data_IF_650895484518
#
_entry.id   IF_650895484518
#
_cell.length_a   1.000
_cell.length_b   1.000
_cell.length_c   1.000
_cell.angle_alpha   90.00
_cell.angle_beta   90.00
_cell.angle_gamma   90.00
#
_symmetry.space_group_name_H-M   'P 1'
#
loop_
_entity.id
_entity.type
_entity.pdbx_description
1 polymer ?
#
# COMPACT_ATOMS: atom_id res chain seq x y z
N UNK A 1 12.93 23.67 13.05
CA UNK A 1 12.23 23.94 12.20
C UNK A 1 10.79 23.94 12.89
N UNK A 2 9.97 25.26 12.20
CA UNK A 2 8.97 25.73 12.74
C UNK A 2 7.66 25.30 11.64
N UNK A 3 6.51 25.02 12.50
CA UNK A 3 5.16 24.67 11.86
C UNK A 3 5.14 26.32 10.31
N UNK A 4 4.86 27.03 11.15
CA UNK A 4 4.89 28.59 10.10
C UNK A 4 5.77 28.50 8.79
N UNK A 5 6.62 28.02 9.07
CA UNK A 5 7.67 28.10 7.62
C UNK A 5 7.61 26.73 7.16
N UNK A 6 6.87 25.72 7.55
CA UNK A 6 6.75 24.25 6.59
C UNK A 6 5.18 24.85 6.00
N UNK A 7 4.34 25.71 6.23
CA UNK A 7 3.91 26.31 5.77
C UNK A 7 3.95 27.08 4.07
N UNK A 8 4.68 27.90 4.52
CA UNK A 8 5.36 29.07 3.51
C UNK A 8 6.00 28.04 2.27
N UNK A 9 7.15 26.70 2.44
CA UNK A 9 7.61 25.86 1.40
C UNK A 9 6.01 25.25 1.11
N UNK A 10 5.14 24.70 1.67
CA UNK A 10 3.94 24.23 0.96
C UNK A 10 3.21 25.07 -0.29
N UNK A 11 3.41 26.76 0.19
CA UNK A 11 2.43 27.01 -0.27
C UNK A 11 3.26 27.55 -1.64
N UNK A 12 4.67 27.76 -1.59
CA UNK A 12 5.40 27.81 -2.73
C UNK A 12 5.50 26.91 -3.55
N UNK A 13 5.40 25.60 -3.53
CA UNK A 13 5.32 24.17 -4.16
C UNK A 13 3.69 24.57 -4.85
N UNK A 14 2.76 24.35 -4.10
CA UNK A 14 1.33 24.66 -4.64
C UNK A 14 1.41 25.90 -5.78
N UNK A 15 1.63 27.11 -5.30
CA UNK A 15 1.68 28.08 -6.15
C UNK A 15 2.61 28.16 -7.72
N UNK A 16 3.66 27.21 -7.34
CA UNK A 16 5.24 27.31 -8.44
C UNK A 16 5.58 28.97 -8.59
N UNK A 17 5.45 29.81 -7.62
CA UNK A 17 6.44 30.90 -7.51
C UNK A 17 6.10 31.71 -6.46
N UNK A 18 7.22 32.36 -6.17
CA UNK A 18 7.24 33.05 -4.53
C UNK A 18 6.23 33.89 -4.80
N UNK A 19 6.06 34.82 -5.63
CA UNK A 19 5.13 36.01 -5.71
C UNK A 19 3.55 35.47 -5.52
N UNK A 20 3.33 34.29 -6.04
CA UNK A 20 1.64 33.94 -6.38
C UNK A 20 1.59 33.26 -4.70
N UNK A 21 2.30 32.71 -4.01
CA UNK A 21 2.29 31.55 -3.36
C UNK A 21 2.44 32.99 -1.46
N UNK A 22 3.26 34.09 -1.97
CA UNK A 22 2.81 35.69 -0.58
C UNK A 22 1.81 35.82 -0.49
N UNK A 23 1.08 35.91 -2.07
CA UNK A 23 -0.27 36.82 -2.09
C UNK A 23 -1.19 35.85 -1.41
N UNK A 24 -1.07 34.52 -1.80
CA UNK A 24 -1.63 33.46 -1.61
C UNK A 24 -2.45 33.21 -0.10
N UNK A 25 -1.20 33.70 0.99
CA UNK A 25 -0.68 33.46 2.08
C UNK A 25 -0.79 35.08 3.34
N UNK A 26 -0.95 35.67 2.31
CA UNK A 26 -1.22 36.85 2.91
C UNK A 26 0.03 37.40 3.84
N UNK A 27 1.36 37.36 2.96
CA UNK A 27 2.73 38.13 3.89
C UNK A 27 3.91 38.46 2.37
N UNK A 28 5.12 39.27 2.49
CA UNK A 28 5.29 40.16 1.51
C UNK A 28 6.20 38.84 1.17
N UNK A 29 6.51 39.06 -0.36
CA UNK A 29 7.50 38.34 -1.12
C UNK A 29 9.06 37.71 -0.31
N UNK A 30 9.66 38.82 0.13
CA UNK A 30 10.77 38.99 0.83
C UNK A 30 10.66 37.74 2.34
N UNK A 31 9.78 38.08 2.91
CA UNK A 31 9.39 37.10 3.93
C UNK A 31 9.06 35.94 3.69
N UNK A 32 8.39 35.88 2.67
CA UNK A 32 8.68 33.98 2.48
C UNK A 32 9.75 33.47 2.06
N UNK A 33 10.41 34.40 0.72
CA UNK A 33 11.70 34.02 0.61
C UNK A 33 12.68 34.06 1.73
N UNK A 34 12.39 34.97 2.79
CA UNK A 34 13.70 34.58 4.10
C UNK A 34 13.56 33.04 4.35
N UNK A 35 11.85 32.77 4.87
CA UNK A 35 11.32 31.61 5.85
C UNK A 35 12.01 30.06 4.87
N UNK A 36 12.08 30.15 3.56
CA UNK A 36 12.17 29.38 2.66
C UNK A 36 13.64 28.90 2.74
N UNK A 37 14.98 29.84 2.63
CA UNK A 37 16.20 29.94 3.00
C UNK A 37 16.79 29.39 4.18
N UNK A 38 15.63 29.63 5.23
CA UNK A 38 15.79 29.25 6.56
C UNK A 38 15.21 27.33 7.06
N UNK A 39 14.78 27.21 6.07
CA UNK A 39 14.05 25.63 6.02
C UNK A 39 15.47 25.02 5.42
N UNK A 40 15.80 25.89 3.96
CA UNK A 40 16.96 25.11 3.11
C UNK A 40 18.02 24.73 4.02
N UNK A 41 18.38 25.73 4.94
CA UNK A 41 19.62 26.41 5.61
C UNK A 41 19.73 24.90 6.82
N UNK A 42 18.45 24.87 7.81
CA UNK A 42 17.95 23.68 8.48
C UNK A 42 18.32 22.60 7.49
N UNK A 43 17.88 22.15 6.24
CA UNK A 43 17.52 20.82 5.99
C UNK A 43 19.20 20.52 4.77
N UNK A 44 20.08 21.79 4.63
CA UNK A 44 20.99 21.56 4.52
C UNK A 44 21.29 21.18 2.81
N UNK A 45 20.18 21.13 2.01
CA UNK A 45 19.73 21.63 0.74
C UNK A 45 18.88 22.41 0.27
N UNK A 46 18.59 22.49 -1.18
CA UNK A 46 17.84 23.45 -1.92
C UNK A 46 16.80 22.61 -2.23
N UNK A 47 15.65 23.33 -1.43
CA UNK A 47 13.84 23.07 -1.64
C UNK A 47 13.75 23.18 -3.56
N UNK A 48 13.92 24.11 -3.66
CA UNK A 48 13.42 25.08 -5.05
C UNK A 48 14.55 25.12 -6.05
N UNK A 49 14.40 25.20 -7.05
CA UNK A 49 14.80 25.33 -8.05
C UNK A 49 13.96 26.73 -9.09
N UNK A 50 14.80 28.00 -9.77
CA UNK A 50 14.23 28.60 -10.48
C UNK A 50 14.14 28.78 -11.20
N UNK A 51 13.20 28.20 -12.34
CA UNK A 51 13.81 28.80 -14.12
C UNK A 51 12.49 29.72 -14.42
N UNK A 52 13.12 29.90 -15.65
CA UNK A 52 12.54 30.99 -16.63
C UNK A 52 11.15 30.68 -16.48
N UNK A 53 10.19 29.37 -16.19
CA UNK A 53 8.53 29.31 -16.35
C UNK A 53 8.27 28.96 -15.04
N UNK A 54 8.96 29.08 -14.08
CA UNK A 54 8.17 29.51 -12.11
C UNK A 54 9.71 28.63 -11.13
N UNK A 55 8.69 28.40 -10.46
CA UNK A 55 9.72 27.63 -9.17
C UNK A 55 9.23 25.75 -9.28
N UNK A 56 10.44 24.95 -9.14
CA UNK A 56 9.79 24.16 -9.07
C UNK A 56 10.96 23.01 -7.17
N UNK A 57 10.53 22.54 -7.27
CA UNK A 57 11.03 21.63 -6.38
C UNK A 57 12.07 20.08 -6.62
N UNK A 58 13.71 20.53 -6.05
CA UNK A 58 14.65 19.72 -6.47
C UNK A 58 14.26 18.05 -5.89
N UNK A 59 14.88 17.17 -6.40
CA UNK A 59 14.23 15.73 -6.53
C UNK A 59 14.93 15.49 -5.05
N UNK A 60 15.30 16.11 -4.07
CA UNK A 60 15.63 15.77 -2.61
C UNK A 60 14.38 17.04 -1.93
N UNK A 61 14.11 17.96 -2.25
CA UNK A 61 13.00 18.74 -2.10
C UNK A 61 11.72 18.38 -1.87
N UNK A 62 11.52 18.04 -3.43
CA UNK A 62 9.80 16.98 -3.55
C UNK A 62 9.72 15.98 -2.41
N UNK A 63 10.71 14.68 -1.71
CA UNK A 63 10.45 14.42 -0.79
C UNK A 63 10.33 15.04 0.65
N UNK A 64 10.93 16.08 1.03
CA UNK A 64 10.99 17.20 2.14
C UNK A 64 9.40 17.86 2.06
N UNK A 65 9.07 18.36 0.59
CA UNK A 65 8.11 19.08 0.54
C UNK A 65 6.52 18.18 0.76
N UNK A 66 6.34 17.25 0.51
CA UNK A 66 5.63 16.44 0.58
C UNK A 66 5.66 15.85 2.22
N UNK A 67 6.35 15.62 2.66
CA UNK A 67 6.21 15.28 4.53
C UNK A 67 5.70 16.76 5.11
N UNK A 68 6.67 17.68 4.43
CA UNK A 68 6.14 18.81 5.36
C UNK A 68 4.33 19.17 5.21
N UNK A 69 4.11 18.56 3.76
CA UNK A 69 2.62 19.21 3.46
C UNK A 69 1.81 18.31 4.64
N UNK A 70 2.09 17.03 4.50
CA UNK A 70 1.36 16.36 5.64
C UNK A 70 1.64 16.76 6.63
N UNK A 71 2.43 16.94 7.62
CA UNK A 71 2.78 17.66 9.03
C UNK A 71 1.81 19.12 8.69
N UNK A 72 1.46 19.95 7.74
CA UNK A 72 0.84 21.01 7.87
C UNK A 72 -0.77 20.41 8.05
N UNK A 73 -0.91 19.23 7.20
CA UNK A 73 -2.91 19.32 7.34
C UNK A 73 -3.27 18.17 8.56
N UNK A 74 -2.15 17.89 9.30
CA UNK A 74 -2.19 17.10 10.16
C UNK A 74 -2.45 18.13 11.50
N UNK A 75 -1.77 19.49 11.40
CA UNK A 75 -1.65 20.30 12.58
C UNK A 75 -2.73 21.61 12.39
N UNK A 76 -3.50 21.50 11.01
CA UNK A 76 -4.82 22.12 10.28
C UNK A 76 -5.63 21.47 10.73
N UNK A 77 -5.71 20.16 10.92
CA UNK A 77 -6.85 19.06 10.88
C UNK A 77 -6.72 19.25 13.33
N UNK A 78 -5.49 19.54 13.84
CA UNK A 78 -5.76 19.68 15.22
C UNK A 78 -6.44 20.52 15.46
N UNK A 79 -5.97 21.72 14.60
CA UNK A 79 -6.85 23.41 15.18
C UNK A 79 -7.96 22.99 14.79
N UNK A 80 -8.36 22.25 13.61
CA UNK A 80 -10.04 22.69 13.47
C UNK A 80 -10.66 21.58 14.26
N UNK A 81 -10.22 20.66 14.92
CA UNK A 81 -10.83 19.72 16.04
C UNK A 81 -11.08 20.80 17.04
N UNK A 82 -10.00 21.14 17.86
CA UNK A 82 -9.88 21.84 18.85
C UNK A 82 -11.28 22.99 19.13
N UNK A 83 -11.12 23.38 17.87
CA UNK A 83 -11.74 24.29 17.73
C UNK A 83 -13.43 24.15 17.61
N UNK A 84 -13.92 22.99 16.69
CA UNK A 84 -15.23 23.00 17.22
C UNK A 84 -15.17 21.81 18.72
N UNK A 85 -14.84 21.53 18.99
CA UNK A 85 -15.13 20.76 20.59
C UNK A 85 -15.27 19.64 20.45
N UNK A 86 -15.35 19.17 19.28
CA UNK A 86 -15.04 17.43 18.89
C UNK A 86 -14.08 17.10 19.63
N UNK A 87 -14.17 15.94 20.35
CA UNK A 87 -13.28 14.84 20.84
C UNK A 87 -12.25 14.55 19.74
N UNK A 88 -11.36 14.33 19.76
CA UNK A 88 -10.34 13.94 18.77
C UNK A 88 -10.38 12.92 17.72
N UNK A 89 -11.90 13.00 17.27
CA UNK A 89 -12.03 11.32 16.76
C UNK A 89 -12.48 11.53 15.21
N UNK A 90 -12.12 13.19 14.64
CA UNK A 90 -11.76 12.86 13.05
C UNK A 90 -10.73 12.71 12.68
N UNK A 91 -10.26 11.35 13.24
CA UNK A 91 -8.59 11.23 12.88
C UNK A 91 -8.82 10.22 11.22
N UNK A 92 -8.21 10.80 10.91
CA UNK A 92 -7.28 9.67 9.19
C UNK A 92 -6.46 8.82 9.59
N UNK A 93 -7.41 7.44 9.09
CA UNK A 93 -6.31 6.38 9.52
C UNK A 93 -5.30 5.99 7.89
N UNK A 94 -4.56 5.97 7.80
CA UNK A 94 -4.06 5.59 6.72
C UNK A 94 -3.26 4.34 6.06
N UNK A 95 -3.71 3.45 5.51
CA UNK A 95 -3.76 1.54 5.53
C UNK A 95 -3.03 1.39 4.62
N UNK A 96 -1.50 1.02 4.55
CA UNK A 96 -1.11 0.10 3.33
C UNK A 96 -1.48 -1.31 3.52
N UNK A 97 -1.26 -1.34 1.97
CA UNK A 97 -1.79 -3.08 1.83
C UNK A 97 -0.79 -3.39 0.57
N UNK A 98 -0.27 -4.64 1.19
CA UNK A 98 0.96 -4.96 -0.04
C UNK A 98 0.76 -6.66 -0.04
N UNK A 99 0.87 -7.40 -1.00
CA UNK A 99 0.34 -7.36 -2.10
C UNK A 99 -0.75 -6.05 -2.71
N UNK A 100 -1.10 -5.80 -3.74
CA UNK A 100 -2.37 -5.27 -3.69
C UNK A 100 -3.53 -6.06 -3.68
N UNK A 101 -3.12 -7.53 -3.99
CA UNK A 101 -4.34 -8.68 -3.77
C UNK A 101 -5.12 -8.56 -2.75
N UNK A 102 -4.39 -8.53 -1.48
CA UNK A 102 -4.51 -8.16 -0.68
C UNK A 102 -6.03 -6.93 -0.26
N UNK A 103 -6.00 -6.23 -1.43
CA UNK A 103 -7.10 -5.23 -0.96
C UNK A 103 -8.11 -6.02 0.07
N UNK A 104 -8.84 -7.01 -0.66
CA UNK A 104 -10.04 -7.67 -0.32
C UNK A 104 -10.03 -8.07 1.19
N UNK A 105 -8.67 -8.03 1.75
CA UNK A 105 -9.07 -8.07 3.20
C UNK A 105 -9.57 -6.98 3.94
N UNK A 106 -9.35 -6.42 3.69
CA UNK A 106 -9.91 -4.43 3.84
C UNK A 106 -11.43 -4.89 3.99
N UNK A 107 -11.85 -5.23 3.16
CA UNK A 107 -13.43 -5.28 2.47
C UNK A 107 -14.25 -5.36 3.52
N UNK A 108 -13.95 -6.35 4.64
CA UNK A 108 -14.86 -6.79 5.30
C UNK A 108 -14.40 -6.08 6.57
N UNK A 109 -13.40 -5.33 7.14
CA UNK A 109 -13.01 -4.65 7.99
C UNK A 109 -13.53 -3.60 7.64
N UNK A 110 -13.20 -2.62 6.46
CA UNK A 110 -13.31 -0.97 6.42
C UNK A 110 -15.29 -0.91 6.94
N UNK A 111 -15.97 -1.70 6.72
CA UNK A 111 -17.08 -1.22 6.60
C UNK A 111 -17.69 -1.21 8.50
N UNK A 112 -16.76 -2.23 8.81
CA UNK A 112 -17.08 -2.50 10.61
C UNK A 112 -16.23 -1.12 11.16
N UNK A 113 -15.12 -0.97 10.69
CA UNK A 113 -14.47 0.11 11.45
C UNK A 113 -15.30 1.33 11.19
N UNK A 114 -16.07 1.84 9.93
CA UNK A 114 -16.61 3.14 9.73
C UNK A 114 -17.88 2.95 10.32
N UNK A 115 -18.60 1.82 11.08
CA UNK A 115 -19.69 2.27 11.93
C UNK A 115 -19.32 2.44 13.05
N UNK A 116 -17.91 2.11 13.69
CA UNK A 116 -17.80 2.33 15.48
C UNK A 116 -17.32 3.53 15.27
N UNK A 117 -16.57 4.56 13.91
CA UNK A 117 -15.99 5.27 13.54
C UNK A 117 -16.72 6.22 12.68
N UNK A 118 -17.61 7.08 13.21
CA UNK A 118 -18.73 7.56 11.73
C UNK A 118 -17.82 8.75 10.74
N UNK A 119 -17.03 9.52 11.92
CA UNK A 119 -16.41 10.35 11.53
C UNK A 119 -15.20 9.80 10.92
N UNK A 120 -14.34 8.74 10.69
CA UNK A 120 -12.83 8.43 10.53
C UNK A 120 -12.82 8.94 8.76
N UNK A 121 -11.41 9.23 8.66
CA UNK A 121 -11.49 9.17 7.17
C UNK A 121 -10.43 8.10 7.15
N UNK A 122 -10.75 7.34 6.32
CA UNK A 122 -9.80 6.08 6.41
C UNK A 122 -8.86 6.77 3.84
N UNK A 123 -7.70 6.29 4.10
CA UNK A 123 -6.97 6.39 3.31
C UNK A 123 -6.53 5.46 3.22
N UNK A 124 -6.69 4.35 1.29
CA UNK A 124 -5.84 3.11 1.24
C UNK A 124 -5.34 3.14 0.38
N UNK A 125 -3.78 2.89 0.53
CA UNK A 125 -2.86 2.76 -0.13
C UNK A 125 -2.52 1.20 -0.57
N UNK A 126 -2.45 0.91 -2.05
CA UNK A 126 -1.62 -0.64 -2.62
C UNK A 126 -0.45 -0.44 -3.12
N UNK A 127 0.86 -1.05 -2.85
CA UNK A 127 1.66 -1.30 -3.25
C UNK A 127 2.60 -2.18 -2.97
N UNK A 128 3.93 -2.09 -3.47
CA UNK A 128 5.38 -3.30 -3.53
C UNK A 128 5.39 -2.64 -2.00
N UNK A 129 5.90 -4.02 -1.15
CA UNK A 129 6.60 -4.17 0.26
C UNK A 129 7.56 -3.25 0.29
N UNK A 130 8.30 -3.34 -0.61
CA UNK A 130 9.80 -2.22 -0.35
C UNK A 130 9.22 -1.09 -0.05
N UNK A 131 8.68 -0.54 -0.97
CA UNK A 131 7.49 0.98 -0.72
C UNK A 131 6.50 0.98 0.06
N UNK A 132 6.02 0.50 0.37
CA UNK A 132 5.13 0.26 1.66
C UNK A 132 6.22 0.25 3.23
N UNK A 133 6.80 -0.45 3.16
CA UNK A 133 7.77 -0.58 4.78
C UNK A 133 8.29 1.30 4.51
N UNK A 134 8.82 1.79 3.18
CA UNK A 134 9.52 2.82 3.17
C UNK A 134 8.01 3.77 3.79
N UNK A 135 6.79 3.77 3.19
CA UNK A 135 5.93 4.96 3.82
C UNK A 135 5.67 4.63 4.79
N UNK A 136 5.50 3.60 5.65
CA UNK A 136 5.71 3.20 6.95
C UNK A 136 6.31 3.80 7.91
N UNK A 137 8.00 3.88 7.62
CA UNK A 137 9.01 4.41 8.53
C UNK A 137 8.99 5.52 7.94
N UNK A 138 8.77 6.33 7.25
CA UNK A 138 7.91 7.90 7.02
C UNK A 138 6.90 8.42 7.58
N UNK A 139 5.94 7.19 8.04
CA UNK A 139 4.71 8.05 8.26
C UNK A 139 3.93 8.39 7.60
N UNK A 140 3.78 8.26 5.92
CA UNK A 140 2.90 8.13 5.06
C UNK A 140 1.57 7.02 5.34
N UNK A 141 1.48 6.21 5.67
CA UNK A 141 0.78 5.57 6.47
C UNK A 141 0.88 4.84 7.69
N UNK A 142 -0.26 4.66 8.36
CA UNK A 142 -0.48 4.73 9.84
C UNK A 142 -0.12 2.88 10.08
N UNK A 143 -1.13 2.36 9.43
CA UNK A 143 -0.67 1.03 9.19
C UNK A 143 -0.20 0.19 8.42
N UNK A 144 0.41 -1.07 8.03
CA UNK A 144 0.79 -2.28 6.99
C UNK A 144 -0.01 -3.36 6.92
N UNK A 145 -0.68 -3.77 5.95
CA UNK A 145 -1.04 -5.07 6.35
C UNK A 145 -0.10 -5.75 4.86
N UNK A 146 0.72 -7.03 5.25
CA UNK A 146 1.38 -7.90 4.27
C UNK A 146 2.44 -9.02 4.50
N UNK A 147 2.54 -9.55 3.76
CA UNK A 147 3.54 -10.61 4.21
C UNK A 147 4.73 -10.76 5.71
N UNK A 148 4.15 -11.29 6.37
CA UNK A 148 5.37 -11.35 7.70
C UNK A 148 6.21 -11.27 7.52
N UNK A 149 7.24 -11.97 6.55
CA UNK A 149 8.71 -11.91 6.69
C UNK A 149 9.42 -10.63 6.46
N UNK A 150 8.75 -10.35 5.46
CA UNK A 150 9.51 -8.42 5.43
C UNK A 150 9.45 -8.06 5.92
N UNK A 151 7.82 -7.89 6.81
CA UNK A 151 7.74 -6.51 8.25
C UNK A 151 8.40 -7.11 9.11
N UNK A 152 8.83 -8.17 9.72
CA UNK A 152 9.59 -8.49 11.24
C UNK A 152 11.04 -8.72 10.77
N UNK A 153 11.60 -8.79 9.70
CA UNK A 153 12.69 -8.22 9.48
C UNK A 153 13.12 -6.39 9.89
N UNK A 154 12.22 -5.80 10.17
CA UNK A 154 12.06 -4.20 10.62
C UNK A 154 11.70 -4.27 12.37
N UNK A 155 12.80 -3.75 12.72
CA UNK A 155 13.02 -4.09 14.36
C UNK A 155 12.41 -2.67 14.69
N UNK A 156 11.82 -1.79 14.48
CA UNK A 156 11.18 -0.45 14.17
C UNK A 156 9.38 -0.51 14.50
N UNK A 157 9.26 -1.42 14.23
CA UNK A 157 7.68 -1.79 14.19
C UNK A 157 7.19 -2.82 15.01
N UNK A 158 5.78 -2.60 15.94
CA UNK A 158 5.15 -3.03 16.28
C UNK A 158 4.47 -4.40 15.62
N UNK A 159 4.61 -5.40 15.12
CA UNK A 159 3.99 -6.55 14.38
C UNK A 159 2.69 -7.37 15.09
N UNK A 160 1.83 -7.88 14.51
CA UNK A 160 0.44 -8.59 15.20
C UNK A 160 0.62 -9.94 13.96
N UNK A 161 0.83 -10.83 14.24
CA UNK A 161 0.49 -11.60 13.10
C UNK A 161 -0.99 -12.15 12.64
N UNK A 162 -1.15 -12.28 11.20
CA UNK A 162 -2.67 -12.26 10.77
C UNK A 162 -2.59 -14.03 10.61
N UNK A 163 -3.59 -14.41 10.73
CA UNK A 163 -3.85 -16.05 9.70
C UNK A 163 -3.30 -16.18 8.41
N UNK A 164 -2.81 -16.71 8.06
CA UNK A 164 -2.29 -17.08 7.03
C UNK A 164 -2.99 -17.26 5.57
N UNK A 165 -2.44 -16.40 4.63
CA UNK A 165 -3.51 -15.86 3.25
C UNK A 165 -3.02 -16.77 2.55
N UNK A 166 -4.01 -17.89 1.68
CA UNK A 166 -4.20 -18.72 0.48
C UNK A 166 -3.86 -17.92 -0.60
N UNK A 167 -2.94 -18.57 -1.54
CA UNK A 167 -3.54 -18.31 -3.28
C UNK A 167 -3.70 -19.38 -4.03
N UNK A 168 -4.32 -18.90 -5.12
CA UNK A 168 -4.76 -19.66 -6.16
C UNK A 168 -4.32 -19.98 -7.34
N UNK A 169 -3.99 -20.07 -8.20
CA UNK A 169 -3.49 -19.68 -9.58
C UNK A 169 -5.24 -20.02 -10.16
N UNK A 170 -4.84 -19.31 -11.51
CA UNK A 170 -6.40 -19.08 -12.18
C UNK A 170 -5.99 -19.23 -13.23
N UNK A 171 -7.11 -19.47 -14.73
CA UNK A 171 -6.71 -19.26 -15.94
C UNK A 171 -7.77 -18.85 -16.65
N UNK A 172 -8.10 -18.52 -17.44
CA UNK A 172 -9.09 -18.37 -18.91
C UNK A 172 -9.83 -19.80 -18.66
N UNK A 173 -11.36 -19.25 -19.09
CA UNK A 173 -12.22 -20.62 -19.19
C UNK A 173 -11.31 -21.58 -20.47
N UNK A 174 -11.71 -22.70 -21.02
CA UNK A 174 -11.01 -23.64 -22.53
C UNK A 174 -9.46 -23.49 -21.71
N UNK A 175 -9.27 -22.91 -20.77
CA UNK A 175 -7.26 -23.36 -20.58
C UNK A 175 -6.98 -24.37 -21.39
N UNK A 176 -5.19 -25.06 -21.58
CA UNK A 176 -5.15 -26.47 -21.72
C UNK A 176 -5.16 -27.28 -20.14
N UNK A 177 -4.97 -26.39 -19.57
CA UNK A 177 -5.16 -26.84 -17.86
C UNK A 177 -5.93 -27.09 -17.67
N UNK A 178 -7.40 -27.53 -18.12
CA UNK A 178 -8.53 -27.14 -17.92
C UNK A 178 -9.00 -28.91 -17.49
N UNK A 179 -8.33 -29.49 -18.81
CA UNK A 179 -8.31 -30.41 -18.97
C UNK A 179 -7.71 -31.97 -18.33
N UNK A 180 -6.81 -31.30 -17.44
CA UNK A 180 -6.39 -31.65 -16.68
C UNK A 180 -7.09 -31.70 -15.12
N UNK A 181 -7.68 -32.52 -14.43
CA UNK A 181 -8.37 -32.87 -13.37
C UNK A 181 -7.97 -32.68 -11.97
N UNK A 182 -5.82 -32.66 -12.00
CA UNK A 182 -5.44 -32.19 -10.73
C UNK A 182 -3.95 -31.61 -11.77
N UNK A 183 -4.42 -30.56 -11.90
CA UNK A 183 -2.57 -29.74 -12.69
C UNK A 183 -1.57 -30.16 -11.28
N UNK A 184 -0.43 -30.12 -11.80
CA UNK A 184 0.65 -30.36 -10.87
C UNK A 184 1.24 -29.24 -11.18
N UNK A 185 2.07 -28.48 -10.09
CA UNK A 185 3.23 -27.01 -10.14
C UNK A 185 3.79 -27.15 -11.04
N UNK A 186 4.42 -27.85 -11.61
CA UNK A 186 5.33 -28.57 -12.70
C UNK A 186 4.87 -28.17 -14.24
N UNK A 187 3.50 -28.76 -14.50
CA UNK A 187 2.46 -28.01 -15.75
C UNK A 187 2.48 -26.82 -15.94
N UNK A 188 2.70 -26.21 -14.53
CA UNK A 188 2.56 -24.27 -14.69
C UNK A 188 3.44 -23.42 -15.42
N UNK A 189 4.74 -24.19 -15.19
CA UNK A 189 5.94 -23.83 -15.70
C UNK A 189 5.98 -23.78 -17.12
N UNK A 190 5.19 -24.25 -17.72
CA UNK A 190 5.24 -24.56 -19.55
C UNK A 190 4.42 -23.30 -19.64
N UNK A 191 3.65 -22.29 -19.15
CA UNK A 191 3.05 -20.59 -19.12
C UNK A 191 3.14 -19.69 -18.64
N UNK A 192 3.34 -18.69 -19.85
CA UNK A 192 3.46 -17.50 -18.96
C UNK A 192 2.80 -17.31 -17.33
N UNK A 193 3.39 -16.78 -16.53
CA UNK A 193 2.88 -15.83 -15.50
C UNK A 193 2.62 -14.62 -15.32
N UNK A 194 1.56 -14.29 -14.37
CA UNK A 194 1.17 -12.81 -14.28
C UNK A 194 1.10 -13.07 -12.53
N UNK A 195 1.67 -12.32 -11.69
CA UNK A 195 1.94 -11.97 -10.56
C UNK A 195 1.57 -10.91 -9.91
N UNK A 196 0.99 -10.36 -8.89
CA UNK A 196 0.53 -9.36 -8.36
C UNK A 196 1.68 -8.56 -7.86
N UNK A 197 2.48 -8.95 -7.49
CA UNK A 197 3.88 -8.45 -7.06
C UNK A 197 5.04 -9.49 -6.38
N UNK A 198 6.37 -9.20 -6.57
CA UNK A 198 7.49 -10.15 -6.36
C UNK A 198 7.23 -10.65 -5.09
N UNK A 199 6.51 -10.04 -3.93
CA UNK A 199 6.73 -10.81 -2.54
C UNK A 199 5.76 -12.14 -2.93
N UNK A 200 5.10 -11.99 -3.77
CA UNK A 200 3.89 -13.52 -3.81
C UNK A 200 5.23 -14.56 -4.04
N UNK A 201 5.90 -13.73 -4.99
CA UNK A 201 7.08 -15.35 -5.57
C UNK A 201 8.60 -15.36 -3.75
N UNK A 202 7.80 -15.57 -3.04
CA UNK A 202 8.29 -16.32 -1.70
C UNK A 202 9.63 -17.59 -2.36
N UNK A 203 10.83 -18.00 -1.59
CA UNK A 203 11.47 -18.54 -2.13
C UNK A 203 10.81 -19.81 -2.33
N UNK A 204 10.35 -20.54 -1.21
CA UNK A 204 9.63 -21.61 -1.00
C UNK A 204 8.89 -21.68 -2.42
N UNK A 205 7.47 -20.97 -2.75
CA UNK A 205 6.56 -20.67 -3.62
C UNK A 205 7.87 -21.40 -5.12
N UNK A 206 9.17 -20.58 -5.11
CA UNK A 206 9.32 -20.28 -6.29
C UNK A 206 10.09 -21.77 -6.08
N UNK A 207 10.82 -22.29 -5.13
CA UNK A 207 11.69 -23.78 -4.91
C UNK A 207 10.66 -24.61 -5.36
N UNK A 208 9.07 -24.69 -5.46
CA UNK A 208 7.94 -25.38 -5.39
C UNK A 208 7.44 -25.43 -7.08
N UNK A 209 7.61 -24.38 -7.34
CA UNK A 209 7.16 -23.95 -8.89
C UNK A 209 8.37 -24.69 -9.81
N UNK A 210 9.61 -23.79 -9.45
CA UNK A 210 10.76 -24.34 -10.51
C UNK A 210 12.07 -25.19 -9.51
N UNK A 211 12.00 -25.41 -8.49
CA UNK A 211 12.75 -26.47 -8.26
C UNK A 211 13.96 -25.50 -7.74
N UNK A 212 14.02 -24.43 -7.67
CA UNK A 212 15.05 -23.33 -7.21
C UNK A 212 14.12 -22.38 -6.78
N UNK A 213 14.98 -21.45 -5.67
CA UNK A 213 14.56 -20.36 -5.02
C UNK A 213 14.36 -18.83 -5.90
N UNK A 214 14.89 -19.36 -6.88
CA UNK A 214 14.51 -17.81 -7.88
C UNK A 214 13.40 -18.09 -8.99
N UNK A 215 13.09 -17.42 -9.74
CA UNK A 215 12.65 -17.26 -11.05
C UNK A 215 13.59 -17.50 -11.91
N UNK A 216 13.34 -18.30 -12.75
CA UNK A 216 14.22 -19.29 -13.92
C UNK A 216 14.29 -18.01 -14.92
N UNK A 217 15.38 -17.50 -15.77
CA UNK A 217 15.13 -16.28 -16.76
C UNK A 217 14.36 -16.85 -17.95
N UNK A 218 14.19 -17.87 -17.97
CA UNK A 218 13.50 -18.59 -19.18
C UNK A 218 11.87 -18.66 -19.06
N UNK A 219 11.63 -18.13 -17.78
CA UNK A 219 10.14 -17.97 -17.37
C UNK A 219 9.41 -16.83 -17.69
N UNK A 220 8.47 -16.60 -18.77
CA UNK A 220 7.47 -15.64 -18.74
C UNK A 220 7.08 -14.75 -17.87
N UNK A 221 7.38 -14.17 -16.87
CA UNK A 221 6.79 -13.03 -15.46
C UNK A 221 6.20 -11.95 -16.44
N UNK A 222 4.97 -11.78 -15.81
CA UNK A 222 4.69 -10.53 -15.64
C UNK A 222 4.49 -9.99 -14.39
N UNK A 223 4.70 -8.86 -13.71
CA UNK A 223 4.12 -7.93 -12.63
C UNK A 223 3.34 -7.31 -13.07
N UNK A 224 2.44 -7.62 -12.26
CA UNK A 224 0.57 -6.82 -12.79
C UNK A 224 0.02 -6.27 -11.52
N UNK A 225 0.53 -5.00 -11.07
CA UNK A 225 -0.18 -4.71 -9.54
C UNK A 225 -1.74 -4.69 -9.26
N UNK A 226 -1.83 -4.26 -10.61
CA UNK A 226 -3.59 -3.76 -11.05
C UNK A 226 -4.30 -5.35 -11.62
N UNK A 227 -5.28 -5.61 -10.50
CA UNK A 227 -5.71 -7.10 -10.60
C UNK A 227 -7.09 -7.00 -11.99
N UNK A 228 -7.49 -6.03 -11.84
CA UNK A 228 -8.77 -6.19 -13.62
C UNK A 228 -7.23 -5.95 -14.91
N UNK A 229 -6.01 -5.47 -14.70
CA UNK A 229 -5.25 -5.40 -16.12
C UNK A 229 -5.05 -7.08 -15.82
N UNK A 230 -4.32 -7.51 -15.12
CA UNK A 230 -4.08 -8.97 -15.10
C UNK A 230 -4.90 -9.92 -15.22
N UNK A 231 -6.20 -9.61 -14.77
CA UNK A 231 -7.30 -10.23 -15.51
C UNK A 231 -7.59 -10.79 -17.01
N UNK A 232 -7.90 -9.36 -17.95
CA UNK A 232 -7.68 -9.34 -18.91
C UNK A 232 -6.39 -9.89 -19.50
N UNK A 233 -5.07 -9.73 -19.28
CA UNK A 233 -4.28 -10.75 -19.64
C UNK A 233 -4.30 -12.21 -19.65
N UNK A 234 -4.75 -12.56 -18.63
CA UNK A 234 -5.01 -14.08 -18.57
C UNK A 234 -6.47 -14.26 -19.63
N UNK A 235 -7.63 -13.75 -19.66
CA UNK A 235 -8.66 -13.75 -20.20
C UNK A 235 -8.30 -13.72 -21.66
N UNK A 236 -7.29 -12.87 -22.41
CA UNK A 236 -6.78 -13.09 -23.66
C UNK A 236 -5.30 -14.03 -23.80
N UNK A 237 -5.30 -14.81 -23.13
CA UNK A 237 -3.61 -15.41 -23.32
C UNK A 237 -4.03 -16.76 -22.33
N UNK A 238 -2.79 -17.55 -22.68
CA UNK A 238 -2.54 -18.79 -21.93
C UNK A 238 -1.85 -18.30 -20.66
N UNK A 239 -1.91 -17.07 -20.59
CA UNK A 239 -1.21 -16.82 -18.84
C UNK A 239 -1.56 -17.01 -17.72
N UNK A 240 -1.12 -17.68 -16.92
CA UNK A 240 -1.88 -17.98 -15.46
C UNK A 240 -1.37 -16.99 -14.81
N UNK A 241 -2.67 -16.27 -14.07
CA UNK A 241 -2.85 -15.50 -12.67
C UNK A 241 -2.46 -16.23 -11.32
N UNK A 242 -2.42 -15.06 -10.71
CA UNK A 242 -2.71 -15.59 -9.30
C UNK A 242 -3.56 -14.91 -8.21
N UNK A 243 -4.20 -15.09 -7.48
CA UNK A 243 -5.44 -14.75 -6.85
C UNK A 243 -5.94 -14.85 -5.99
N UNK A 244 -6.41 -14.25 -4.61
CA UNK A 244 -6.76 -14.96 -3.31
C UNK A 244 -7.41 -15.99 -3.03
N UNK A 245 -7.36 -16.93 -2.26
CA UNK A 245 -8.11 -18.23 -2.18
C UNK A 245 -9.89 -17.62 -1.68
N UNK A 246 -10.01 -16.54 -1.71
CA UNK A 246 -11.16 -16.59 -1.37
C UNK A 246 -12.21 -15.80 -2.32
N UNK A 247 -11.39 -15.92 -3.51
CA UNK A 247 -12.16 -16.38 -4.87
C UNK A 247 -12.75 -17.48 -5.31
N UNK A 248 -12.62 -18.47 -4.25
CA UNK A 248 -12.82 -19.66 -4.92
C UNK A 248 -14.56 -19.80 -5.04
N UNK A 249 -14.91 -19.02 -4.06
CA UNK A 249 -16.18 -18.33 -4.04
C UNK A 249 -17.19 -17.40 -4.73
N UNK A 250 -16.55 -16.92 -5.27
CA UNK A 250 -16.78 -15.47 -6.10
C UNK A 250 -17.32 -16.02 -7.47
N UNK A 251 -18.34 -16.07 -7.49
CA UNK A 251 -19.32 -16.84 -8.45
C UNK A 251 -18.69 -15.90 -9.83
N UNK A 252 -18.95 -14.46 -9.72
CA UNK A 252 -18.98 -13.45 -10.78
C UNK A 252 -17.26 -13.64 -11.43
N UNK A 253 -16.22 -14.08 -10.53
CA UNK A 253 -15.13 -14.37 -10.87
C UNK A 253 -14.64 -15.73 -11.69
N UNK A 254 -15.97 -17.02 -11.02
CA UNK A 254 -15.88 -18.09 -11.83
C UNK A 254 -16.59 -17.86 -13.09
N UNK A 255 -17.31 -17.10 -13.38
CA UNK A 255 -18.01 -17.19 -14.78
C UNK A 255 -17.12 -17.17 -15.56
N UNK A 256 -15.80 -15.78 -15.50
CA UNK A 256 -14.62 -16.19 -16.64
C UNK A 256 -13.43 -16.95 -16.46
N UNK A 257 -13.50 -16.88 -15.00
CA UNK A 257 -11.91 -17.64 -15.04
C UNK A 257 -12.42 -19.15 -14.31
N UNK A 258 -11.12 -20.07 -14.65
CA UNK A 258 -11.03 -21.62 -13.62
C UNK A 258 -10.37 -21.35 -12.94
N UNK A 259 -10.14 -21.32 -11.58
CA UNK A 259 -9.33 -21.68 -10.05
C UNK A 259 -8.78 -23.23 -10.73
N UNK A 260 -7.55 -23.30 -10.55
CA UNK A 260 -6.61 -24.46 -10.71
C UNK A 260 -6.48 -25.15 -9.15
N UNK A 261 -6.74 -26.72 -9.15
CA UNK A 261 -6.86 -27.36 -8.03
C UNK A 261 -4.98 -27.51 -8.31
N UNK A 262 -4.03 -26.60 -7.26
CA UNK A 262 -2.82 -27.13 -7.14
C UNK A 262 -2.55 -26.27 -5.85
N UNK A 263 -1.93 -27.18 -4.77
CA UNK A 263 -2.04 -26.63 -3.52
C UNK A 263 -0.75 -25.64 -3.23
N UNK A 264 -0.63 -24.59 -2.47
CA UNK A 264 0.49 -23.68 -2.70
C UNK A 264 0.40 -23.57 -1.07
N UNK A 265 1.89 -23.26 -0.39
CA UNK A 265 1.80 -23.01 1.07
C UNK A 265 1.60 -21.44 1.38
N UNK A 266 0.17 -21.63 2.60
CA UNK A 266 -0.17 -20.62 2.32
C UNK A 266 1.16 -19.01 3.25
N UNK A 267 0.69 -17.83 2.59
CA UNK A 267 2.04 -16.69 2.71
C UNK A 267 1.31 -16.23 4.13
N UNK A 268 2.78 -16.49 5.33
CA UNK A 268 2.49 -15.78 6.50
C UNK A 268 2.01 -14.73 6.11
N UNK A 269 0.81 -13.84 7.20
CA UNK A 269 0.75 -12.32 7.11
C UNK A 269 0.81 -11.70 8.21
N UNK A 270 0.81 -10.62 8.70
CA UNK A 270 0.96 -9.50 9.51
C UNK A 270 0.17 -7.77 9.38
N UNK A 271 0.30 -7.63 10.07
CA UNK A 271 -0.01 -5.90 10.74
C UNK A 271 0.99 -5.13 11.06
N UNK A 272 1.36 -4.21 10.87
CA UNK A 272 2.40 -3.23 11.39
C UNK A 272 2.04 -1.68 11.35
N UNK A 273 2.64 -1.19 12.55
CA UNK A 273 3.07 0.36 13.05
C UNK A 273 3.85 0.41 13.61
N UNK A 274 4.45 2.02 13.63
CA UNK A 274 5.89 2.30 13.89
C UNK A 274 5.72 1.96 15.60
N UNK A 275 6.51 1.37 16.62
CA UNK A 275 6.87 0.78 17.33
C UNK A 275 6.76 1.94 18.91
N UNK A 276 7.12 3.25 18.18
CA UNK A 276 7.19 4.70 18.80
C UNK A 276 6.04 5.39 19.22
N UNK A 277 4.72 4.42 18.19
CA UNK A 277 3.66 5.71 17.93
C UNK A 277 2.46 5.23 19.13
N UNK A 278 1.88 5.78 19.47
CA UNK A 278 0.41 5.72 20.36
C UNK A 278 -0.63 5.18 19.42
N UNK A 279 -1.17 3.75 18.93
CA UNK A 279 -1.87 3.52 18.25
C UNK A 279 -3.24 4.56 18.78
N UNK A 280 -3.71 4.90 17.95
CA UNK A 280 -5.17 5.51 17.73
C UNK A 280 -6.63 4.76 17.88
N UNK A 281 -7.52 5.21 18.67
CA UNK A 281 -8.17 3.91 18.97
C UNK A 281 -9.01 3.46 17.50
N UNK A 282 -9.43 3.95 16.54
CA UNK A 282 -9.62 3.27 15.44
C UNK A 282 -8.53 2.35 14.77
N UNK A 283 -7.23 3.02 14.83
CA UNK A 283 -5.90 1.86 14.81
C UNK A 283 -6.43 0.93 15.19
N UNK A 284 -6.70 0.47 16.40
CA UNK A 284 -6.42 -0.72 17.84
C UNK A 284 -7.67 -1.56 17.20
N UNK A 285 -8.66 -0.72 16.75
CA UNK A 285 -10.00 -1.59 16.56
C UNK A 285 -9.88 -1.97 15.41
N UNK A 286 -9.26 -1.46 14.25
CA UNK A 286 -8.93 -2.59 12.93
C UNK A 286 -7.98 -3.74 13.00
N UNK A 287 -7.09 -3.38 13.92
CA UNK A 287 -6.31 -4.34 14.42
C UNK A 287 -6.87 -5.37 15.01
N UNK A 288 -7.60 -5.19 16.12
CA UNK A 288 -8.72 -6.48 16.57
C UNK A 288 -9.59 -6.96 15.46
N UNK A 289 -10.48 -6.11 15.09
CA UNK A 289 -11.28 -7.24 13.27
C UNK A 289 -10.49 -8.06 13.00
N UNK A 290 -9.02 -7.46 12.04
CA UNK A 290 -8.08 -8.28 11.55
C UNK A 290 -7.88 -9.39 12.16
N UNK A 291 -7.63 -9.44 13.04
CA UNK A 291 -7.00 -10.30 14.33
C UNK A 291 -8.48 -11.36 14.67
N UNK A 292 -9.41 -11.26 14.92
CA UNK A 292 -10.59 -11.86 15.87
C UNK A 292 -11.43 -12.66 14.33
N UNK A 293 -11.20 -11.54 13.40
CA UNK A 293 -12.18 -12.67 12.33
C UNK A 293 -11.69 -12.58 10.90
N UNK A 294 -10.64 -13.54 10.68
CA UNK A 294 -9.84 -13.73 9.76
C UNK A 294 -11.04 -14.40 8.50
N UNK A 295 -12.06 -13.46 7.93
CA UNK A 295 -12.52 -14.08 6.29
C UNK A 295 -12.15 -14.64 6.08
N UNK A 296 -10.84 -14.64 5.19
CA UNK A 296 -10.08 -15.08 4.45
C UNK A 296 -9.49 -16.43 4.64
N UNK A 297 -9.63 -16.60 6.06
CA UNK A 297 -8.64 -18.15 6.45
C UNK A 297 -9.64 -19.34 6.03
N UNK A 298 -10.52 -19.28 6.04
CA UNK A 298 -11.68 -20.02 5.83
C UNK A 298 -11.47 -21.02 4.34
N UNK A 299 -10.58 -20.30 3.42
CA UNK A 299 -10.22 -20.92 1.75
C UNK A 299 -9.05 -21.75 1.84
N UNK A 300 -8.59 -21.82 3.04
CA UNK A 300 -6.99 -21.72 2.72
C UNK A 300 -7.41 -23.74 3.23
N UNK A 301 -7.83 -23.95 4.09
CA UNK A 301 -8.14 -25.44 4.65
C UNK A 301 -8.77 -26.32 4.08
N UNK A 302 -9.07 -26.11 2.59
CA UNK A 302 -9.78 -27.37 1.85
C UNK A 302 -8.85 -27.37 0.69
#
# INVERSE_FOLDING_TARGET
>A
MNPTKLKHVVAVDRSGSFTAASKAIHITQSALTKSVAEIEAEAGFALFERHAKGVYATAQGRAFIDRAARIVADLEQLSADTKSGRQLSGSRLRVGVCPPSLVSLLNMALPKILSQFPELRIEQTAGWIEQSIQHLKNRDIDLLVGPAPAIRQQNQFTVHTLEPFGICFFVRKGHPLCDKPRPKIADLNRYPMALADKSVATPELMQELFGQPEIPASQQLHIIGHFASACKIVQASDTIGTVSASYRKNMQFLENFTILKVATAPIPLAIAYHSKWLPSPPMIALVDILESEPHWADTARK
#
